data_IF_858890146631
#
_entry.id   IF_858890146631
#
_cell.length_a   1.000
_cell.length_b   1.000
_cell.length_c   1.000
_cell.angle_alpha   90.00
_cell.angle_beta   90.00
_cell.angle_gamma   90.00
#
_symmetry.space_group_name_H-M   'P 1'
#
loop_
_entity.id
_entity.type
_entity.pdbx_description
1 polymer ?
#
# COMPACT_ATOMS: atom_id res chain seq x y z
N UNK A 1 10.12 -10.59 16.68
CA UNK A 1 8.88 -10.90 15.83
C UNK A 1 9.78 -9.48 14.77
N UNK A 2 9.69 -10.53 13.27
CA UNK A 2 10.20 -9.61 12.46
C UNK A 2 9.75 -8.27 12.02
N UNK A 3 9.91 -7.43 12.16
CA UNK A 3 9.40 -6.39 11.44
C UNK A 3 8.95 -6.65 9.78
N UNK A 4 7.71 -6.49 9.24
CA UNK A 4 7.39 -6.62 8.41
C UNK A 4 6.75 -5.47 7.21
N UNK A 5 7.09 -5.59 6.21
CA UNK A 5 6.72 -4.20 5.18
C UNK A 5 5.60 -5.22 4.21
N UNK A 6 4.55 -4.52 4.05
CA UNK A 6 3.34 -5.10 2.89
C UNK A 6 3.77 -4.22 2.30
N UNK A 7 4.23 -4.54 0.52
CA UNK A 7 4.48 -3.75 -0.40
C UNK A 7 3.03 -4.75 -1.41
N UNK A 8 2.36 -3.54 -1.89
CA UNK A 8 1.46 -3.72 -3.00
C UNK A 8 1.02 -2.92 -4.17
N UNK A 9 1.41 -3.73 -4.85
CA UNK A 9 2.32 -2.75 -6.49
C UNK A 9 0.71 -2.90 -7.30
N UNK A 10 0.75 -1.39 -7.74
CA UNK A 10 -0.78 -1.40 -8.56
C UNK A 10 -0.20 -0.14 -10.02
N UNK A 11 -0.68 -0.50 -10.61
CA UNK A 11 -0.97 0.62 -11.98
C UNK A 11 -2.03 0.73 -12.19
N UNK A 12 -2.58 1.86 -11.68
CA UNK A 12 -4.25 2.80 -12.44
C UNK A 12 -3.85 4.17 -12.02
N UNK A 13 -5.15 4.54 -12.22
CA UNK A 13 -5.31 6.30 -13.34
C UNK A 13 -4.75 6.64 -11.37
N UNK A 14 -5.95 6.27 -10.79
CA UNK A 14 -6.08 6.77 -9.44
C UNK A 14 -6.30 5.98 -8.16
N UNK A 15 -5.50 6.34 -7.12
CA UNK A 15 -5.69 5.46 -6.04
C UNK A 15 -6.91 5.80 -4.81
N UNK A 16 -7.41 4.53 -4.97
CA UNK A 16 -8.58 5.10 -4.55
C UNK A 16 -9.04 4.70 -3.19
N UNK A 17 -9.97 4.79 -2.36
CA UNK A 17 -10.44 4.13 -1.16
C UNK A 17 -10.34 2.45 -0.77
N UNK A 18 -11.08 1.82 -2.33
CA UNK A 18 -10.89 0.41 -2.12
C UNK A 18 -9.36 0.29 -1.93
N UNK A 19 -8.53 0.32 -2.61
CA UNK A 19 -6.80 0.01 -3.04
C UNK A 19 -6.46 0.48 -1.20
N UNK A 20 -7.23 1.74 -0.42
CA UNK A 20 -6.30 1.08 0.98
C UNK A 20 -6.97 0.58 1.81
N UNK A 21 -8.37 0.20 1.36
CA UNK A 21 -9.25 -0.43 2.18
C UNK A 21 -8.43 -2.12 2.16
N UNK A 22 -8.28 -2.32 1.40
CA UNK A 22 -7.20 -3.70 0.97
C UNK A 22 -6.13 -4.02 1.29
N UNK A 23 -4.76 -3.13 1.01
CA UNK A 23 -4.07 -3.44 2.00
C UNK A 23 -4.10 -3.09 3.59
N UNK A 24 -5.28 -2.04 3.75
CA UNK A 24 -5.12 -2.77 5.22
C UNK A 24 -5.92 -3.73 5.96
N UNK A 25 -6.82 -4.27 4.76
CA UNK A 25 -7.51 -6.41 5.33
C UNK A 25 -6.30 -6.62 5.36
N UNK A 26 -4.69 -6.67 4.32
CA UNK A 26 -3.71 -7.75 4.62
C UNK A 26 -3.20 -7.39 6.02
N UNK A 27 -3.04 -5.99 6.29
CA UNK A 27 -2.11 -5.90 7.29
C UNK A 27 -2.75 -5.98 8.46
N UNK A 28 -4.13 -6.21 9.04
CA UNK A 28 -5.10 -6.59 9.91
C UNK A 28 -4.52 -8.18 9.70
N UNK A 29 -4.44 -9.10 8.64
CA UNK A 29 -4.80 -10.06 8.96
C UNK A 29 -2.87 -10.51 9.03
N UNK A 30 -2.27 -10.15 8.67
CA UNK A 30 -0.75 -10.21 8.68
C UNK A 30 -0.21 -10.31 9.49
N UNK A 31 -0.83 -9.33 10.67
CA UNK A 31 -0.15 -8.60 11.82
C UNK A 31 0.71 -7.70 11.22
N UNK A 32 1.31 -7.28 10.24
CA UNK A 32 2.33 -6.23 9.92
C UNK A 32 1.27 -4.54 10.07
N UNK A 33 2.42 -4.12 10.69
CA UNK A 33 2.08 -2.62 10.93
C UNK A 33 2.11 -1.57 9.94
N UNK A 34 2.72 -1.95 8.81
CA UNK A 34 3.19 -0.73 7.75
C UNK A 34 3.17 -1.26 6.48
N UNK A 35 2.19 -0.58 5.75
CA UNK A 35 2.17 -1.28 4.47
C UNK A 35 2.49 0.02 3.00
N UNK A 36 2.76 -0.49 2.44
CA UNK A 36 3.31 0.79 0.59
C UNK A 36 2.42 0.43 -0.24
N UNK A 37 1.39 1.24 -0.74
CA UNK A 37 0.79 1.26 -1.54
C UNK A 37 1.75 1.95 -2.87
N UNK A 38 2.09 1.24 -3.99
CA UNK A 38 3.08 1.50 -5.15
C UNK A 38 2.14 1.81 -6.30
N UNK A 39 2.16 2.87 -6.80
CA UNK A 39 0.96 2.92 -7.78
C UNK A 39 2.09 3.33 -8.92
N UNK A 40 2.64 2.62 -9.80
CA UNK A 40 3.48 2.67 -11.03
C UNK A 40 3.15 3.47 -12.23
N UNK A 41 1.71 4.07 -11.91
CA UNK A 41 1.13 4.58 -13.03
C UNK A 41 1.37 6.16 -13.10
N UNK A 42 2.14 6.86 -12.19
CA UNK A 42 2.58 8.08 -12.52
C UNK A 42 3.90 8.60 -13.16
N UNK A 43 3.79 9.82 -13.25
CA UNK A 43 5.13 10.68 -13.81
C UNK A 43 6.32 10.27 -13.14
N UNK A 44 6.23 10.59 -11.32
CA UNK A 44 7.20 10.15 -10.43
C UNK A 44 7.14 9.34 -9.59
N UNK A 45 7.74 8.60 -9.15
CA UNK A 45 7.31 7.13 -8.84
C UNK A 45 6.89 7.64 -7.07
N UNK A 46 7.76 8.81 -6.85
CA UNK A 46 7.29 9.19 -5.36
C UNK A 46 6.04 9.59 -5.28
N UNK A 47 5.07 10.28 -6.24
CA UNK A 47 3.85 10.34 -6.26
C UNK A 47 2.98 9.55 -6.40
N UNK A 48 3.19 8.01 -6.58
CA UNK A 48 2.65 7.00 -6.16
C UNK A 48 2.38 6.11 -5.29
N UNK A 49 3.34 6.63 -4.16
CA UNK A 49 3.49 5.82 -2.86
C UNK A 49 2.76 6.51 -2.03
N UNK A 50 1.70 5.41 -1.33
CA UNK A 50 1.30 5.86 -0.09
C UNK A 50 1.61 4.72 1.00
N UNK A 51 1.66 5.52 2.24
CA UNK A 51 2.03 4.35 3.47
C UNK A 51 0.40 4.02 4.23
N UNK A 52 0.53 3.11 4.22
CA UNK A 52 -0.44 2.61 5.05
C UNK A 52 -0.48 2.15 6.54
N UNK A 53 -0.75 2.91 7.90
CA UNK A 53 -0.39 2.28 8.86
C UNK A 53 -1.34 1.58 9.79
N UNK A 54 -1.42 0.67 10.34
CA UNK A 54 -2.01 0.03 10.86
C UNK A 54 -2.31 -0.30 12.47
#
# INVERSE_FOLDING_TARGET
VEKSVIIEIKSVEVLNEIHLAQILTYLKLSGCKLGLLANFNVKHLKDGIKRVIH
#
